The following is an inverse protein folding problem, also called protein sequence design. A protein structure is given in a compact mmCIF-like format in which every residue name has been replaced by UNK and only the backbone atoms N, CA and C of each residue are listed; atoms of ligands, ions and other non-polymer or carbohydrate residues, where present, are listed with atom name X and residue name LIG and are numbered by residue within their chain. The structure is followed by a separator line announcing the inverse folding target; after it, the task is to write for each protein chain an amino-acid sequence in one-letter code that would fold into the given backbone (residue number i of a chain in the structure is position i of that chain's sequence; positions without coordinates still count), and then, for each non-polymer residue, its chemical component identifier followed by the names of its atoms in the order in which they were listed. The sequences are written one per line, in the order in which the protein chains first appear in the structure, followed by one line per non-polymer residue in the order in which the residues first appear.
data_IF_330002432209
#
_entry.id   IF_330002432209
#
_cell.length_a   1.000
_cell.length_b   1.000
_cell.length_c   1.000
_cell.angle_alpha   90.00
_cell.angle_beta   90.00
_cell.angle_gamma   90.00
#
_symmetry.space_group_name_H-M   'P 1'
#
loop_
_entity.id
_entity.type
_entity.pdbx_description
1 polymer ?
#
# COMPACT_ATOMS: atom_id res chain seq x y z
N UNK A 1 -30.46 23.85 -26.23
CA UNK A 1 -30.43 22.02 -26.43
C UNK A 1 -29.27 21.52 -25.72
N UNK A 2 -28.47 22.28 -24.93
CA UNK A 2 -27.28 22.23 -23.99
C UNK A 2 -27.88 22.18 -22.79
N UNK A 3 -28.50 21.83 -21.82
CA UNK A 3 -28.72 22.05 -19.93
C UNK A 3 -29.25 20.48 -20.33
N UNK A 4 -30.39 19.90 -20.92
CA UNK A 4 -30.73 18.72 -20.59
C UNK A 4 -30.12 17.53 -20.80
N UNK A 5 -29.28 17.88 -21.72
CA UNK A 5 -27.82 16.92 -22.37
C UNK A 5 -27.14 16.33 -21.31
N UNK A 6 -26.69 17.45 -20.04
CA UNK A 6 -26.10 17.21 -19.36
C UNK A 6 -26.38 16.90 -17.82
N UNK A 7 -27.66 17.00 -17.72
CA UNK A 7 -28.76 16.58 -16.92
C UNK A 7 -29.07 14.97 -16.99
N UNK A 8 -29.44 14.81 -18.15
CA UNK A 8 -29.31 12.44 -18.37
C UNK A 8 -28.24 12.20 -18.16
N UNK A 9 -27.01 12.83 -18.58
CA UNK A 9 -25.77 11.51 -18.52
C UNK A 9 -25.27 11.16 -16.80
N UNK A 10 -25.69 12.10 -16.05
CA UNK A 10 -25.09 12.27 -14.86
C UNK A 10 -25.92 10.58 -13.69
N UNK A 11 -26.62 10.29 -14.03
CA UNK A 11 -27.49 8.82 -13.50
C UNK A 11 -27.08 7.85 -14.62
N UNK A 12 -26.86 8.21 -15.62
CA UNK A 12 -26.59 6.91 -16.24
C UNK A 12 -25.08 7.10 -16.40
N UNK A 13 -23.88 7.70 -15.89
CA UNK A 13 -22.60 7.60 -15.98
C UNK A 13 -22.60 6.55 -14.17
N UNK A 14 -23.40 7.06 -13.18
CA UNK A 14 -23.21 6.77 -12.10
C UNK A 14 -24.12 4.94 -11.83
N UNK A 15 -24.42 4.96 -12.82
CA UNK A 15 -24.70 3.28 -12.92
C UNK A 15 -23.89 2.80 -14.30
N UNK A 16 -23.54 2.94 -15.33
CA UNK A 16 -23.00 2.53 -16.44
C UNK A 16 -21.31 2.25 -15.82
N UNK A 17 -20.69 3.13 -15.51
CA UNK A 17 -19.33 3.36 -15.38
C UNK A 17 -18.59 2.00 -14.36
N UNK A 18 -19.80 1.93 -13.29
CA UNK A 18 -19.20 1.01 -12.56
C UNK A 18 -19.61 -0.63 -12.86
N UNK A 19 -20.28 -0.75 -14.06
CA UNK A 19 -20.67 -1.73 -14.53
C UNK A 19 -19.63 -2.04 -15.64
N UNK A 20 -18.95 -1.01 -16.34
CA UNK A 20 -17.95 -0.93 -17.27
C UNK A 20 -16.93 -1.27 -16.46
N UNK A 21 -16.63 -0.69 -15.65
CA UNK A 21 -15.60 -1.03 -14.92
C UNK A 21 -15.17 -2.49 -14.20
N UNK A 22 -16.92 -3.06 -13.72
CA UNK A 22 -16.73 -4.32 -13.59
C UNK A 22 -16.76 -5.24 -13.86
N UNK A 23 -16.63 -4.95 -15.52
CA UNK A 23 -17.01 -5.99 -16.77
C UNK A 23 -15.33 -5.86 -17.02
N UNK A 24 -14.99 -4.69 -17.20
CA UNK A 24 -13.40 -4.60 -18.12
C UNK A 24 -12.47 -5.34 -17.18
N UNK A 25 -12.45 -5.41 -15.68
CA UNK A 25 -11.61 -6.06 -15.10
C UNK A 25 -11.94 -7.38 -14.91
N UNK A 26 -12.76 -8.25 -15.42
CA UNK A 26 -13.10 -9.20 -15.60
C UNK A 26 -12.58 -10.05 -16.78
N UNK A 27 -12.02 -9.43 -17.94
CA UNK A 27 -12.00 -10.01 -19.12
C UNK A 27 -10.55 -10.28 -19.45
N UNK A 28 -10.66 -11.89 -20.30
CA UNK A 28 -8.88 -11.75 -20.80
C UNK A 28 -8.81 -11.17 -22.29
N UNK A 29 -7.80 -10.25 -22.07
CA UNK A 29 -7.39 -9.28 -23.65
C UNK A 29 -7.97 -9.56 -25.21
N UNK A 30 -8.14 -11.04 -25.26
CA UNK A 30 -8.43 -11.82 -26.17
C UNK A 30 -10.28 -11.61 -26.38
N UNK A 31 -10.76 -10.92 -25.92
CA UNK A 31 -12.24 -10.79 -25.29
C UNK A 31 -12.28 -8.80 -25.66
N UNK A 32 -11.49 -8.24 -25.07
CA UNK A 32 -11.60 -6.68 -24.78
C UNK A 32 -12.57 -5.76 -26.05
N UNK A 33 -11.84 -5.97 -27.27
CA UNK A 33 -12.29 -5.39 -28.47
C UNK A 33 -13.63 -5.79 -28.90
N UNK A 34 -14.09 -6.58 -28.83
CA UNK A 34 -15.58 -7.43 -29.41
C UNK A 34 -16.28 -6.79 -28.68
N UNK A 35 -16.29 -6.72 -27.19
CA UNK A 35 -17.11 -7.37 -26.39
C UNK A 35 -18.16 -5.96 -25.55
N UNK A 36 -17.05 -4.62 -25.34
CA UNK A 36 -17.56 -3.69 -25.11
C UNK A 36 -18.15 -2.69 -25.82
N UNK A 37 -18.33 -2.87 -27.04
CA UNK A 37 -19.06 -2.25 -28.03
C UNK A 37 -20.82 -3.09 -27.79
N UNK A 38 -20.52 -4.01 -27.89
CA UNK A 38 -21.73 -5.31 -27.94
C UNK A 38 -22.02 -4.63 -26.20
N UNK A 39 -21.65 -4.39 -25.03
CA UNK A 39 -21.97 -4.10 -23.65
C UNK A 39 -22.95 -2.34 -24.07
N UNK A 40 -22.00 -1.96 -24.42
CA UNK A 40 -22.67 -0.12 -24.30
C UNK A 40 -24.27 -0.33 -25.43
N UNK A 41 -24.24 -1.10 -26.59
CA UNK A 41 -25.40 -1.39 -27.30
C UNK A 41 -25.98 -1.66 -26.50
N UNK A 42 -25.91 -3.35 -25.88
CA UNK A 42 -27.26 -3.93 -25.15
C UNK A 42 -27.96 -2.95 -23.84
N UNK A 43 -26.80 -2.01 -23.00
CA UNK A 43 -27.28 -1.54 -22.34
C UNK A 43 -28.15 -0.31 -22.45
N UNK A 44 -27.44 0.40 -23.45
CA UNK A 44 -28.34 1.30 -24.32
C UNK A 44 -29.53 1.25 -24.91
N UNK A 45 -29.43 0.01 -24.99
CA UNK A 45 -30.98 -0.59 -26.03
C UNK A 45 -31.86 -0.74 -25.26
N UNK A 46 -31.77 -1.32 -23.60
CA UNK A 46 -32.19 -1.41 -22.18
C UNK A 46 -32.90 -0.35 -21.91
N UNK A 47 -32.82 0.72 -22.12
CA UNK A 47 -33.38 2.22 -21.93
C UNK A 47 -33.71 3.81 -23.08
N UNK A 48 -33.90 3.28 -23.85
CA UNK A 48 -34.04 4.13 -25.38
C UNK A 48 -35.10 3.48 -25.77
N UNK A 49 -36.09 3.28 -26.20
CA UNK A 49 -37.62 3.39 -26.79
C UNK A 49 -36.68 3.52 -28.30
N UNK A 50 -37.75 2.55 -29.09
CA UNK A 50 -37.30 2.67 -30.56
C UNK A 50 -37.29 4.14 -31.43
N UNK A 51 -36.33 3.41 -32.40
CA UNK A 51 -36.23 4.65 -33.40
C UNK A 51 -35.52 5.25 -34.01
N UNK A 52 -34.21 5.21 -33.55
CA UNK A 52 -33.07 6.12 -33.81
C UNK A 52 -31.95 5.01 -34.57
N UNK A 53 -31.43 5.50 -35.50
CA UNK A 53 -30.35 4.67 -35.96
C UNK A 53 -29.48 4.77 -35.07
N UNK A 54 -29.18 3.00 -34.75
CA UNK A 54 -27.85 2.62 -34.22
C UNK A 54 -26.73 2.54 -34.44
N UNK A 55 -26.50 4.13 -33.63
CA UNK A 55 -24.42 4.44 -33.72
C UNK A 55 -23.69 3.36 -33.07
N UNK A 56 -23.09 2.72 -33.48
CA UNK A 56 -22.74 2.13 -32.58
C UNK A 56 -21.95 2.31 -31.67
N UNK A 57 -22.29 2.50 -30.40
CA UNK A 57 -20.92 3.19 -28.98
C UNK A 57 -20.07 2.71 -28.75
N UNK A 58 -18.92 3.11 -29.36
CA UNK A 58 -17.35 2.69 -29.21
C UNK A 58 -17.03 3.33 -28.01
N UNK A 59 -15.89 3.39 -27.34
CA UNK A 59 -15.38 4.07 -26.36
C UNK A 59 -14.57 5.44 -26.99
N UNK A 60 -14.07 4.93 -28.63
CA UNK A 60 -13.79 5.85 -29.43
C UNK A 60 -14.87 6.78 -29.85
N UNK A 61 -16.23 6.72 -29.55
CA UNK A 61 -17.38 7.73 -29.55
C UNK A 61 -17.41 8.46 -28.25
N UNK A 62 -17.30 8.36 -27.31
CA UNK A 62 -17.46 8.82 -26.07
C UNK A 62 -16.05 10.07 -26.00
N UNK A 63 -16.47 11.48 -25.41
CA UNK A 63 -15.89 12.27 -24.89
C UNK A 63 -14.59 12.04 -24.43
N UNK A 64 -13.62 12.40 -24.40
CA UNK A 64 -12.25 12.10 -23.87
C UNK A 64 -12.32 12.57 -22.75
N UNK A 65 -12.52 13.03 -21.78
CA UNK A 65 -12.90 13.48 -20.37
C UNK A 65 -13.24 11.90 -19.80
N UNK A 66 -14.97 11.42 -20.52
CA UNK A 66 -15.33 10.48 -20.08
C UNK A 66 -14.64 9.26 -19.82
N UNK A 67 -14.27 9.16 -21.55
CA UNK A 67 -12.99 8.04 -21.60
C UNK A 67 -12.19 7.83 -20.70
N UNK A 68 -11.49 9.13 -19.93
CA UNK A 68 -10.10 8.99 -19.02
C UNK A 68 -10.89 8.79 -17.83
N UNK A 69 -12.21 9.45 -17.69
CA UNK A 69 -12.44 9.12 -16.39
C UNK A 69 -13.13 7.52 -15.92
N UNK A 70 -13.36 6.96 -17.17
CA UNK A 70 -13.71 5.21 -17.43
C UNK A 70 -12.34 4.45 -17.04
N UNK A 71 -10.93 4.89 -17.26
CA UNK A 71 -9.79 4.10 -17.52
C UNK A 71 -9.48 4.44 -16.17
N UNK A 72 -9.16 5.94 -15.32
CA UNK A 72 -9.13 6.31 -14.01
C UNK A 72 -9.46 5.18 -13.30
N UNK A 73 -10.29 4.54 -12.98
CA UNK A 73 -11.71 3.68 -12.14
C UNK A 73 -11.02 2.27 -12.69
N UNK A 74 -10.16 1.59 -13.79
CA UNK A 74 -9.79 0.59 -14.03
C UNK A 74 -8.90 -0.10 -12.89
N UNK A 75 -8.63 -0.94 -12.77
CA UNK A 75 -7.55 -1.67 -11.49
C UNK A 75 -6.22 -1.33 -13.15
N UNK A 76 -5.21 -1.31 -12.46
CA UNK A 76 -3.75 -1.16 -12.93
C UNK A 76 -3.55 -2.17 -14.10
N UNK A 77 -3.46 -3.20 -13.40
CA UNK A 77 -3.40 -4.61 -14.57
C UNK A 77 -4.12 -4.23 -15.28
N UNK A 78 -5.76 -4.14 -15.79
CA UNK A 78 -6.34 -3.71 -16.75
C UNK A 78 -5.77 -2.86 -17.37
N UNK A 79 -5.63 -2.09 -17.06
CA UNK A 79 -5.08 -0.36 -17.48
C UNK A 79 -3.58 -0.64 -18.66
N UNK A 80 -2.41 -1.82 -18.09
CA UNK A 80 -1.46 -1.80 -18.67
C UNK A 80 -1.75 -2.72 -20.08
N UNK A 81 -3.26 -3.85 -19.27
CA UNK A 81 -3.61 -4.42 -21.32
C UNK A 81 -4.24 -3.82 -21.88
N UNK A 82 -4.59 -2.47 -21.89
CA UNK A 82 -5.56 -1.72 -22.80
C UNK A 82 -4.76 -0.68 -23.69
N UNK A 83 -3.20 -0.46 -23.16
CA UNK A 83 -2.73 -0.07 -24.21
C UNK A 83 -2.34 -0.96 -25.60
N UNK A 84 -2.54 -2.18 -25.32
CA UNK A 84 -2.33 -3.52 -26.88
C UNK A 84 -3.20 -3.26 -26.94
N UNK A 85 -4.77 -2.64 -27.13
CA UNK A 85 -5.87 -2.60 -27.60
C UNK A 85 -6.18 -2.24 -28.96
N UNK A 86 -5.52 -0.62 -29.26
CA UNK A 86 -5.87 0.33 -30.39
C UNK A 86 -4.82 1.28 -29.77
N UNK A 87 -4.57 1.71 -31.12
CA UNK A 87 -3.74 3.60 -30.85
C UNK A 87 -4.42 4.46 -30.03
N UNK A 88 -5.78 4.43 -29.94
CA UNK A 88 -6.64 5.64 -29.11
C UNK A 88 -6.60 5.12 -27.88
N UNK A 89 -6.49 3.82 -27.76
CA UNK A 89 -6.94 3.31 -26.17
C UNK A 89 -5.25 3.81 -25.67
N UNK A 90 -4.42 3.20 -26.28
CA UNK A 90 -2.81 3.63 -25.58
C UNK A 90 -2.59 4.94 -25.32
N UNK A 91 -3.26 6.07 -26.69
CA UNK A 91 -3.22 7.69 -26.52
C UNK A 91 -3.94 7.90 -25.32
N UNK A 92 -5.10 7.35 -24.58
CA UNK A 92 -5.49 7.30 -23.38
C UNK A 92 -4.83 7.22 -22.27
N UNK A 93 -4.28 5.68 -22.40
CA UNK A 93 -3.43 5.62 -21.60
C UNK A 93 -2.12 5.78 -20.84
N UNK A 94 -1.80 6.44 -22.20
CA UNK A 94 -0.51 7.08 -21.75
C UNK A 94 -0.50 8.75 -21.48
N UNK A 95 -1.83 9.10 -21.13
CA UNK A 95 -2.49 10.69 -21.32
C UNK A 95 -2.09 11.05 -19.08
N UNK A 96 -1.15 12.02 -19.22
CA UNK A 96 -0.66 12.50 -18.14
C UNK A 96 -1.62 12.90 -17.06
N UNK A 97 -2.80 12.70 -16.94
CA UNK A 97 -3.78 13.24 -16.24
C UNK A 97 -4.24 11.82 -15.29
N UNK A 98 -4.21 10.76 -16.29
CA UNK A 98 -4.64 9.36 -15.81
C UNK A 98 -4.16 9.44 -14.50
N UNK A 99 -2.90 9.48 -14.53
CA UNK A 99 -1.98 8.74 -13.01
C UNK A 99 -2.87 8.86 -11.55
N UNK A 100 -3.07 10.64 -11.47
CA UNK A 100 -3.44 11.48 -10.69
C UNK A 100 -5.01 11.55 -10.59
N UNK A 101 -5.97 11.20 -11.59
CA UNK A 101 -7.49 10.71 -11.68
C UNK A 101 -7.63 9.04 -10.77
N UNK A 102 -6.37 8.17 -11.65
CA UNK A 102 -6.48 6.81 -10.99
C UNK A 102 -6.45 6.98 -9.12
N UNK A 103 -5.14 7.72 -9.14
CA UNK A 103 -5.17 7.89 -7.54
C UNK A 103 -5.93 8.19 -6.79
N UNK A 104 -6.98 9.19 -7.46
CA UNK A 104 -8.41 9.85 -6.68
C UNK A 104 -9.38 8.98 -6.52
N UNK A 105 -9.25 7.92 -7.12
CA UNK A 105 -10.00 7.07 -7.44
C UNK A 105 -9.81 5.68 -5.97
N UNK A 106 -8.35 5.43 -6.26
CA UNK A 106 -8.31 4.55 -5.54
C UNK A 106 -8.46 4.77 -3.73
N UNK A 107 -8.46 5.69 -3.69
CA UNK A 107 -8.74 6.56 -2.18
C UNK A 107 -9.78 5.83 -1.75
N UNK A 108 -11.00 5.97 -2.60
CA UNK A 108 -12.20 5.87 -2.19
C UNK A 108 -12.25 3.76 -2.47
N UNK A 109 -11.76 3.09 -2.83
CA UNK A 109 -11.53 1.94 -3.04
C UNK A 109 -10.73 1.12 -1.94
N UNK A 110 -11.29 -0.21 -1.51
CA UNK A 110 -10.50 -0.82 -0.66
C UNK A 110 -9.40 -1.53 -1.13
N UNK A 111 -8.03 -0.97 -0.19
CA UNK A 111 -6.94 -1.35 -0.66
C UNK A 111 -6.66 -2.74 -1.47
N UNK A 112 -5.41 -2.86 -1.70
CA UNK A 112 -4.73 -3.89 -2.24
C UNK A 112 -3.64 -4.16 -1.11
N UNK A 113 -3.28 -6.00 -0.97
CA UNK A 113 -2.39 -6.00 0.07
C UNK A 113 -1.17 -6.90 -0.48
N UNK A 114 -0.35 -6.50 -0.36
CA UNK A 114 1.14 -6.82 -0.03
C UNK A 114 1.48 -8.06 0.41
N UNK A 115 1.86 -9.70 0.19
CA UNK A 115 2.32 -9.89 1.05
C UNK A 115 3.64 -10.53 0.67
N UNK A 116 4.83 -10.54 1.65
CA UNK A 116 6.34 -10.18 1.62
C UNK A 116 6.83 -11.70 2.12
N UNK A 117 6.69 -12.98 1.14
CA UNK A 117 6.93 -14.26 2.32
C UNK A 117 8.39 -14.18 2.86
N UNK A 118 8.25 -14.78 3.91
CA UNK A 118 9.42 -15.23 5.15
C UNK A 118 9.77 -15.95 4.84
N UNK A 119 10.01 -16.74 3.59
CA UNK A 119 10.54 -18.27 3.29
C UNK A 119 11.79 -17.94 2.35
N UNK A 120 13.14 -18.28 2.68
CA UNK A 120 14.48 -18.06 1.86
C UNK A 120 14.02 -18.39 0.40
N UNK A 121 13.03 -19.82 0.29
CA UNK A 121 12.89 -20.81 -1.04
C UNK A 121 12.07 -19.88 -1.72
N UNK A 122 11.22 -18.84 -1.20
CA UNK A 122 10.03 -18.15 -2.08
C UNK A 122 9.84 -16.63 -2.03
N UNK A 123 11.12 -16.28 -1.78
CA UNK A 123 11.34 -14.70 -1.76
C UNK A 123 10.55 -13.66 -2.99
N UNK A 124 9.05 -13.57 -2.70
CA UNK A 124 8.21 -13.30 -3.74
C UNK A 124 7.32 -11.76 -3.02
N UNK A 125 7.06 -11.31 -3.84
CA UNK A 125 6.03 -9.75 -3.54
C UNK A 125 4.96 -10.40 -4.03
N UNK A 126 4.03 -11.10 -3.05
CA UNK A 126 2.50 -11.32 -4.00
C UNK A 126 1.35 -10.06 -3.35
N UNK A 127 0.55 -10.56 -4.53
CA UNK A 127 -0.63 -9.39 -4.14
C UNK A 127 -2.38 -10.02 -4.13
N UNK A 128 -3.05 -9.37 -2.80
CA UNK A 128 -4.22 -9.19 -3.30
C UNK A 128 -4.82 -7.86 -3.42
N UNK A 129 -5.87 -7.88 -4.58
CA UNK A 129 -6.57 -7.01 -5.15
C UNK A 129 -7.83 -6.92 -4.80
N UNK A 130 -8.23 -5.92 -4.67
CA UNK A 130 -9.82 -5.55 -3.88
C UNK A 130 -10.45 -5.51 -5.10
N UNK A 131 -10.13 -5.52 -6.85
CA UNK A 131 -10.79 -5.51 -7.32
C UNK A 131 -11.49 -7.17 -7.62
N UNK A 132 -11.27 -8.06 -6.49
CA UNK A 132 -12.32 -8.93 -6.65
C UNK A 132 -12.95 -9.22 -5.36
N UNK A 133 -12.84 -8.37 -4.85
CA UNK A 133 -13.69 -7.85 -3.47
C UNK A 133 -13.22 -9.03 -2.64
N UNK A 134 -13.22 -8.54 -1.12
CA UNK A 134 -13.04 -9.45 0.33
C UNK A 134 -14.38 -9.28 0.46
N UNK A 135 -14.64 -10.00 -0.51
CA UNK A 135 -16.32 -11.02 -0.29
C UNK A 135 -15.90 -12.58 0.28
N UNK A 136 -16.50 -12.99 0.86
CA UNK A 136 -16.27 -13.85 1.80
C UNK A 136 -16.62 -15.04 0.77
N UNK A 137 -16.79 -15.19 -0.40
CA UNK A 137 -16.52 -16.22 -1.40
C UNK A 137 -15.54 -16.35 -1.97
N UNK A 138 -14.50 -15.72 -1.92
CA UNK A 138 -12.67 -16.24 -2.15
C UNK A 138 -12.19 -14.88 -2.65
N UNK A 139 -10.97 -14.49 -1.93
CA UNK A 139 -10.16 -14.23 -3.14
C UNK A 139 -8.56 -15.03 -3.34
N UNK A 140 -8.03 -14.55 -4.24
CA UNK A 140 -7.08 -15.23 -4.81
C UNK A 140 -5.29 -14.45 -5.17
N UNK A 141 -4.60 -15.35 -4.53
CA UNK A 141 -3.06 -14.65 -4.34
C UNK A 141 -2.81 -14.28 -5.82
N UNK A 142 -2.15 -13.16 -6.33
CA UNK A 142 -1.34 -12.88 -7.45
C UNK A 142 -0.07 -12.68 -7.19
N UNK A 143 0.27 -13.58 -7.68
CA UNK A 143 2.03 -13.53 -8.16
C UNK A 143 2.08 -12.14 -9.28
N UNK A 144 3.47 -11.83 -9.19
CA UNK A 144 3.80 -11.14 -10.09
C UNK A 144 5.24 -11.36 -10.51
N UNK A 145 5.57 -12.69 -10.00
CA UNK A 145 6.51 -13.36 -10.55
C UNK A 145 6.69 -13.28 -12.10
N UNK A 146 8.30 -12.61 -11.86
CA UNK A 146 9.45 -11.45 -12.88
C UNK A 146 9.40 -10.33 -13.29
N UNK A 147 8.16 -9.64 -12.69
CA UNK A 147 8.24 -8.07 -13.35
C UNK A 147 8.97 -7.17 -12.35
N UNK A 148 9.56 -7.71 -10.91
CA UNK A 148 10.25 -7.06 -9.91
C UNK A 148 11.43 -8.11 -9.57
N UNK A 149 12.79 -8.00 -10.60
CA UNK A 149 13.82 -9.20 -9.93
C UNK A 149 15.11 -8.17 -9.64
N UNK A 150 15.12 -7.93 -8.56
CA UNK A 150 16.14 -7.74 -7.65
C UNK A 150 16.93 -8.35 -7.66
N UNK A 151 18.29 -8.24 -7.75
CA UNK A 151 19.79 -9.27 -7.46
C UNK A 151 19.73 -9.75 -6.06
N UNK A 152 18.56 -8.98 -4.78
CA UNK A 152 18.39 -9.47 -3.64
C UNK A 152 17.99 -10.91 -3.30
N UNK A 153 18.69 -11.88 -2.71
CA UNK A 153 18.37 -13.01 -2.64
C UNK A 153 16.71 -12.99 -1.26
N UNK A 154 16.84 -12.15 -0.75
CA UNK A 154 15.74 -11.74 0.51
C UNK A 154 16.01 -10.57 0.58
N UNK A 155 14.31 -10.05 0.98
CA UNK A 155 14.21 -8.43 1.09
C UNK A 155 12.91 -8.41 1.91
N UNK A 156 12.79 -7.27 3.10
CA UNK A 156 12.01 -7.30 3.30
C UNK A 156 11.49 -5.62 3.41
N UNK A 157 9.98 -5.55 3.37
CA UNK A 157 9.46 -4.36 2.85
C UNK A 157 9.20 -3.54 4.02
N UNK A 158 9.86 -1.96 3.28
CA UNK A 158 9.97 -1.05 4.95
C UNK A 158 8.59 -0.41 4.71
N UNK A 159 8.05 0.13 3.70
CA UNK A 159 7.01 0.23 3.72
C UNK A 159 6.43 0.69 2.43
N UNK A 160 5.29 1.36 2.43
CA UNK A 160 4.29 1.36 1.03
C UNK A 160 3.50 2.70 1.46
N UNK A 161 3.65 3.75 0.45
CA UNK A 161 3.01 4.75 0.26
C UNK A 161 3.05 5.47 -1.13
N UNK A 162 1.78 6.15 -0.94
CA UNK A 162 1.41 6.75 -2.47
C UNK A 162 1.93 6.14 -3.82
N UNK A 163 1.22 4.63 -3.55
CA UNK A 163 1.85 4.05 -5.09
C UNK A 163 3.10 3.27 -5.15
N UNK A 164 4.28 3.43 -4.30
CA UNK A 164 5.48 2.88 -4.36
C UNK A 164 5.51 2.05 -3.24
N UNK A 165 6.34 1.18 -3.29
CA UNK A 165 7.11 0.41 -2.37
C UNK A 165 8.48 0.68 -2.05
N UNK A 166 8.85 1.10 -0.66
CA UNK A 166 10.54 0.94 -0.22
C UNK A 166 10.70 -0.50 0.25
N UNK A 167 11.66 -1.30 -0.66
CA UNK A 167 12.03 -2.39 0.12
C UNK A 167 13.53 -2.74 0.17
N UNK A 168 14.14 -3.64 1.39
CA UNK A 168 15.96 -3.42 1.71
C UNK A 168 16.04 -5.15 1.96
N UNK A 169 17.36 -5.32 1.56
CA UNK A 169 17.69 -6.68 2.11
C UNK A 169 17.21 -6.82 3.36
N UNK A 170 16.98 -8.04 3.66
CA UNK A 170 16.45 -8.72 4.83
C UNK A 170 17.25 -8.80 5.94
N UNK A 171 18.68 -9.03 5.63
CA UNK A 171 19.47 -9.12 6.56
C UNK A 171 20.75 -8.08 6.46
N UNK A 172 20.79 -7.35 5.51
CA UNK A 172 22.17 -6.58 5.13
C UNK A 172 21.82 -5.01 5.30
N UNK A 173 20.04 -4.65 5.27
CA UNK A 173 19.54 -3.41 4.99
C UNK A 173 19.93 -2.76 3.95
N UNK A 174 20.49 -2.88 2.59
CA UNK A 174 21.22 -2.58 1.91
C UNK A 174 21.68 -3.80 0.81
N UNK A 175 21.39 -3.61 -0.42
CA UNK A 175 20.22 -2.00 -1.00
C UNK A 175 19.08 -1.76 -0.44
N UNK A 176 18.67 -0.45 -0.77
CA UNK A 176 17.48 -0.25 -0.17
C UNK A 176 17.00 0.19 -2.15
N UNK A 177 16.08 -0.60 -2.43
CA UNK A 177 14.96 -0.53 -3.57
C UNK A 177 13.81 -0.01 -3.76
N UNK A 178 13.24 1.70 -4.43
CA UNK A 178 12.41 2.02 -4.32
C UNK A 178 11.25 1.20 -5.63
N UNK A 179 10.10 0.68 -5.86
CA UNK A 179 9.31 -0.21 -6.53
C UNK A 179 8.42 0.41 -6.96
N UNK A 180 7.88 0.64 -8.23
CA UNK A 180 6.16 0.56 -8.03
C UNK A 180 5.96 -0.65 -9.04
N UNK A 181 5.69 -1.73 -7.69
CA UNK A 181 5.46 -3.33 -7.84
C UNK A 181 4.33 -3.90 -8.97
N UNK A 182 3.65 -2.75 -9.74
CA UNK A 182 2.29 -3.39 -10.39
C UNK A 182 3.10 -3.14 -12.22
N UNK A 183 3.93 -1.89 -12.05
CA UNK A 183 4.27 -2.16 -13.84
C UNK A 183 5.85 -2.42 -13.76
N UNK A 184 6.45 -2.65 -12.59
CA UNK A 184 7.65 -3.72 -12.63
C UNK A 184 8.56 -2.83 -12.56
N UNK A 185 8.60 -1.34 -12.06
CA UNK A 185 9.34 0.01 -12.17
C UNK A 185 10.18 0.25 -10.79
N UNK A 186 11.55 0.06 -11.07
CA UNK A 186 12.31 -0.04 -9.81
C UNK A 186 13.41 1.19 -10.23
N UNK A 187 14.08 1.62 -8.72
CA UNK A 187 15.66 2.19 -8.76
C UNK A 187 16.00 1.83 -7.11
N UNK A 188 17.38 1.40 -7.34
CA UNK A 188 18.04 1.22 -6.63
C UNK A 188 18.70 2.36 -5.78
N UNK A 189 18.74 2.70 -4.31
CA UNK A 189 19.22 3.85 -4.07
C UNK A 189 20.84 3.63 -3.45
N UNK A 190 21.48 4.94 -3.49
CA UNK A 190 22.58 5.49 -3.17
C UNK A 190 23.16 4.26 -1.85
N UNK A 191 24.61 4.13 -1.81
CA UNK A 191 24.37 3.27 -0.34
C UNK A 191 25.43 4.15 0.49
N UNK A 192 25.41 4.41 1.40
CA UNK A 192 25.24 4.99 2.67
C UNK A 192 27.47 4.69 2.71
N UNK A 193 28.11 5.41 2.61
CA UNK A 193 29.11 5.43 3.02
C UNK A 193 29.84 5.86 4.49
N UNK A 194 29.03 6.26 5.37
CA UNK A 194 28.93 7.11 6.72
C UNK A 194 29.50 5.95 7.47
N UNK A 195 29.37 4.94 7.55
CA UNK A 195 28.82 3.96 8.44
C UNK A 195 28.66 2.57 8.23
N UNK A 196 29.99 1.64 8.07
CA UNK A 196 30.00 0.73 7.44
C UNK A 196 29.52 -0.72 7.84
N UNK A 197 29.03 -0.40 9.84
CA UNK A 197 28.84 -1.84 10.12
C UNK A 197 27.54 -1.66 11.47
N UNK A 198 26.57 -2.14 10.65
CA UNK A 198 25.35 -1.54 11.19
C UNK A 198 23.90 -2.37 11.47
N UNK A 199 23.27 -2.01 12.52
CA UNK A 199 21.39 -2.30 12.52
C UNK A 199 21.21 -1.32 12.05
N UNK A 200 20.06 -1.40 11.67
CA UNK A 200 19.60 0.08 10.46
C UNK A 200 17.70 -0.30 11.32
N UNK A 201 16.73 0.82 11.31
CA UNK A 201 15.53 1.12 11.17
C UNK A 201 15.35 1.72 10.31
N UNK A 202 14.40 0.78 9.47
CA UNK A 202 14.05 2.28 8.46
C UNK A 202 12.29 2.83 8.03
N UNK A 203 12.06 3.90 7.64
CA UNK A 203 10.73 4.78 7.15
C UNK A 203 11.28 5.35 5.77
N UNK A 204 9.84 4.48 5.30
CA UNK A 204 9.50 5.62 3.92
C UNK A 204 7.97 6.47 4.15
N UNK A 205 8.60 7.68 3.22
CA UNK A 205 6.72 7.82 3.30
C UNK A 205 7.10 9.23 2.07
N UNK A 206 5.84 9.76 1.73
CA UNK A 206 5.35 10.59 0.45
C UNK A 206 5.27 11.82 1.17
N UNK A 207 5.89 12.94 1.32
CA UNK A 207 5.28 13.95 1.88
C UNK A 207 4.64 15.17 0.68
N UNK A 208 3.46 15.52 0.95
CA UNK A 208 2.46 15.63 -0.14
C UNK A 208 2.86 17.38 -0.15
N UNK A 209 3.39 18.12 0.53
CA UNK A 209 3.64 19.70 0.30
C UNK A 209 4.73 19.67 -0.85
N UNK A 210 6.24 18.61 -0.93
CA UNK A 210 6.71 18.98 -1.71
C UNK A 210 6.64 18.23 -2.65
N UNK A 211 5.58 17.15 -2.61
CA UNK A 211 5.20 15.99 -3.98
C UNK A 211 6.57 14.83 -4.07
N UNK A 212 7.51 14.28 -2.56
CA UNK A 212 8.18 13.87 -3.00
C UNK A 212 8.59 12.84 -2.25
N UNK A 213 9.15 12.00 -2.24
CA UNK A 213 9.02 10.55 -1.77
C UNK A 213 10.42 11.06 -1.00
N UNK A 214 10.84 10.35 0.86
CA UNK A 214 11.34 10.46 1.47
C UNK A 214 12.03 8.83 2.06
N UNK A 215 13.32 8.54 2.20
CA UNK A 215 13.71 7.76 2.95
C UNK A 215 14.43 8.03 4.22
N UNK A 216 14.22 7.06 5.31
CA UNK A 216 15.15 7.59 6.55
C UNK A 216 15.74 6.53 7.20
N UNK A 217 17.38 6.57 7.07
CA UNK A 217 17.71 5.41 8.09
C UNK A 217 18.13 6.14 9.68
N UNK A 218 17.36 5.12 10.32
CA UNK A 218 18.44 5.10 11.74
C UNK A 218 19.64 3.97 11.69
N UNK A 219 20.11 4.73 12.42
CA UNK A 219 21.88 4.06 12.58
C UNK A 219 22.09 3.62 13.50
N UNK A 220 22.42 2.48 13.94
CA UNK A 220 22.64 2.10 15.43
C UNK A 220 24.19 2.03 15.13
N UNK A 221 25.38 2.11 15.55
CA UNK A 221 26.67 1.46 15.73
C UNK A 221 27.51 2.16 17.58
N UNK A 222 28.20 0.40 17.64
CA UNK A 222 29.01 0.91 18.92
C UNK A 222 29.97 2.09 18.59
N UNK A 223 30.50 2.56 19.01
CA UNK A 223 31.74 3.31 19.39
C UNK A 223 32.93 2.66 20.42
N UNK A 224 33.91 1.87 19.43
CA UNK A 224 34.69 0.92 20.42
C UNK A 224 35.40 1.55 21.29
N UNK A 225 35.92 3.13 20.43
CA UNK A 225 36.52 3.70 21.92
C UNK A 225 36.21 3.78 22.95
N UNK A 226 34.17 4.48 23.30
CA UNK A 226 33.96 4.57 24.55
C UNK A 226 32.94 3.89 24.81
N UNK A 227 32.93 2.34 24.14
CA UNK A 227 31.59 1.57 24.65
C UNK A 227 30.45 1.75 24.53
N UNK A 228 30.48 3.46 23.77
CA UNK A 228 28.97 3.50 23.75
C UNK A 228 28.09 3.34 22.81
N UNK A 229 26.83 3.00 22.68
CA UNK A 229 26.01 2.91 21.74
C UNK A 229 25.62 4.61 21.60
N UNK A 230 25.78 4.64 20.05
CA UNK A 230 25.41 5.80 19.44
C UNK A 230 24.43 5.32 17.89
N UNK A 231 23.20 6.36 18.18
CA UNK A 231 22.32 6.12 17.17
C UNK A 231 22.05 7.97 16.75
N UNK A 232 22.66 7.53 15.07
CA UNK A 232 22.35 8.66 14.30
C UNK A 232 21.15 8.44 13.17
N UNK A 233 20.62 9.03 12.35
CA UNK A 233 19.47 9.57 11.09
C UNK A 233 20.21 9.87 10.59
N UNK A 234 20.06 9.54 8.71
CA UNK A 234 19.90 10.07 7.73
C UNK A 234 18.91 10.02 6.92
N UNK A 235 18.65 10.80 5.93
CA UNK A 235 17.48 11.06 5.02
C UNK A 235 17.71 11.17 3.26
N UNK A 236 17.36 10.71 2.72
CA UNK A 236 17.49 10.74 0.78
C UNK A 236 16.03 10.80 0.69
N UNK A 237 15.98 12.05 -0.57
CA UNK A 237 15.02 12.46 -0.47
C UNK A 237 14.87 12.37 -2.25
N UNK A 238 13.73 11.20 -2.79
CA UNK A 238 13.87 10.66 -4.24
C UNK A 238 14.01 11.67 -4.81
N UNK A 239 14.99 11.85 -6.27
CA UNK A 239 14.81 12.79 -7.38
C UNK A 239 15.05 13.91 -7.20
N UNK A 240 15.97 14.29 -5.71
CA UNK A 240 16.80 15.39 -5.28
C UNK A 240 17.95 15.34 -4.72
N UNK A 241 18.03 14.16 -3.76
CA UNK A 241 19.12 13.41 -3.43
C UNK A 241 19.86 13.07 -4.00
N UNK A 242 21.20 12.81 -4.27
CA UNK A 242 22.21 11.91 -4.58
C UNK A 242 22.85 11.15 -3.80
N UNK A 243 23.06 11.47 -2.60
CA UNK A 243 23.64 11.01 -1.34
C UNK A 243 22.82 10.77 0.02
N UNK A 244 23.65 10.38 0.84
CA UNK A 244 22.58 10.52 2.35
C UNK A 244 22.76 11.71 2.88
N UNK A 245 22.14 12.48 3.04
CA UNK A 245 22.00 13.32 4.03
C UNK A 245 22.07 13.57 5.63
N UNK A 246 23.03 13.66 6.58
CA UNK A 246 22.85 13.31 7.96
C UNK A 246 21.85 14.15 8.58
N UNK A 247 21.00 13.63 9.42
CA UNK A 247 20.18 14.54 9.75
C UNK A 247 20.45 14.68 11.52
N UNK A 248 21.62 13.44 11.83
CA UNK A 248 22.31 13.79 13.56
C UNK A 248 22.21 12.88 14.44
N UNK A 249 22.16 13.24 15.88
CA UNK A 249 21.94 11.87 16.53
C UNK A 249 20.01 11.88 16.46
N UNK A 250 20.28 10.67 16.98
CA UNK A 250 18.52 10.34 17.69
C UNK A 250 18.55 10.62 18.55
N UNK A 251 17.36 10.62 19.12
CA UNK A 251 16.73 10.45 20.86
C UNK A 251 16.20 9.06 20.99
N UNK A 252 17.62 8.25 21.44
CA UNK A 252 17.04 6.82 22.01
C UNK A 252 17.41 5.78 20.89
N UNK A 253 17.28 4.83 21.16
CA UNK A 253 17.14 3.26 21.09
C UNK A 253 16.21 3.24 19.88
N UNK A 254 15.84 2.35 18.48
CA UNK A 254 14.80 1.73 17.94
C UNK A 254 15.41 0.50 18.30
N UNK A 255 13.64 -0.19 18.14
CA UNK A 255 14.05 -1.56 17.97
C UNK A 255 14.40 -1.92 16.16
N UNK A 256 14.73 -2.62 16.15
CA UNK A 256 15.03 -2.84 14.47
C UNK A 256 13.83 -3.38 13.28
N UNK A 257 13.07 -2.79 13.37
CA UNK A 257 11.68 -2.48 12.44
C UNK A 257 11.36 -1.52 11.91
N UNK A 258 11.21 -1.60 10.32
CA UNK A 258 10.56 -0.40 10.06
C UNK A 258 9.31 0.32 10.21
N UNK A 259 9.47 1.77 9.83
CA UNK A 259 8.25 2.60 10.37
C UNK A 259 6.85 1.96 10.35
N UNK A 260 6.19 1.77 11.42
CA UNK A 260 5.09 1.00 11.33
C UNK A 260 3.44 2.26 11.00
N UNK A 261 3.91 3.49 11.05
CA UNK A 261 2.77 4.01 10.91
C UNK A 261 3.43 5.46 9.89
N UNK A 262 2.63 5.78 8.91
CA UNK A 262 2.56 7.21 8.52
C UNK A 262 1.63 7.85 8.68
N UNK A 263 2.07 8.74 9.57
CA UNK A 263 0.37 9.80 9.71
C UNK A 263 0.94 11.81 9.64
N UNK A 264 -0.30 12.20 9.23
CA UNK A 264 -0.06 13.10 9.74
C UNK A 264 1.15 13.99 8.73
N UNK A 265 2.20 13.32 8.02
CA UNK A 265 3.00 13.88 7.25
C UNK A 265 4.63 12.70 8.55
N UNK A 266 4.21 12.40 9.22
CA UNK A 266 5.29 11.93 10.28
C UNK A 266 5.02 10.49 9.97
N UNK A 267 6.51 9.61 10.17
CA UNK A 267 6.77 8.43 10.56
C UNK A 267 6.58 7.79 11.75
N UNK A 268 6.67 6.40 12.33
CA UNK A 268 6.32 6.15 13.71
C UNK A 268 6.61 5.31 13.95
N UNK A 269 7.64 4.79 15.39
CA UNK A 269 8.45 3.84 15.57
C UNK A 269 7.86 3.61 17.00
N UNK A 270 7.35 2.37 17.76
CA UNK A 270 7.43 1.94 18.70
C UNK A 270 8.50 1.61 19.32
N UNK A 271 9.05 1.83 20.34
CA UNK A 271 10.33 1.61 21.17
C UNK A 271 10.87 1.24 22.45
N UNK A 272 11.02 0.74 23.10
CA UNK A 272 11.84 0.58 24.37
C UNK A 272 12.60 1.65 25.28
N UNK A 273 11.73 2.48 26.02
CA UNK A 273 12.63 3.68 26.49
C UNK A 273 12.89 3.08 28.20
N UNK A 274 13.68 3.46 28.78
CA UNK A 274 14.27 3.37 29.71
C UNK A 274 13.77 4.24 31.06
N UNK A 275 13.17 4.59 32.00
CA UNK A 275 12.65 5.52 33.17
C UNK A 275 13.51 5.15 33.92
N UNK A 276 14.20 6.13 34.81
CA UNK A 276 15.14 5.67 36.10
C UNK A 276 13.61 5.35 36.99
N UNK A 277 12.88 5.86 37.27
CA UNK A 277 12.23 5.45 38.36
C UNK A 277 10.83 4.94 38.62
N UNK A 278 10.49 4.53 37.04
CA UNK A 278 9.17 3.84 36.60
C UNK A 278 9.62 2.49 35.65
N UNK A 279 10.72 2.23 35.33
CA UNK A 279 11.52 1.04 34.98
C UNK A 279 11.62 0.94 33.28
N UNK A 280 11.57 0.11 32.63
CA UNK A 280 11.12 -0.07 31.00
C UNK A 280 9.36 0.16 30.73
N UNK A 281 9.16 0.94 29.56
CA UNK A 281 8.20 1.50 29.51
C UNK A 281 8.48 1.68 27.78
N UNK A 282 6.88 1.66 27.02
CA UNK A 282 7.04 1.49 25.26
C UNK A 282 6.78 3.25 24.88
N UNK A 283 7.78 3.62 24.50
CA UNK A 283 7.24 5.10 23.75
C UNK A 283 7.39 4.60 22.45
N UNK A 284 6.69 5.89 21.16
CA UNK A 284 6.51 6.24 20.63
C UNK A 284 7.50 6.96 19.95
N UNK A 285 8.59 7.17 18.98
CA UNK A 285 9.10 7.92 18.22
C UNK A 285 8.56 8.33 17.47
N UNK A 286 8.21 10.08 16.47
CA UNK A 286 7.70 10.54 15.34
C UNK A 286 8.72 10.83 14.79
N UNK A 287 9.03 11.49 13.19
CA UNK A 287 10.23 11.74 12.57
C UNK A 287 9.57 12.45 11.74
N UNK A 288 9.00 13.83 11.67
CA UNK A 288 8.33 14.26 10.93
C UNK A 288 9.15 14.52 9.68
N UNK A 289 8.93 14.30 8.36
CA UNK A 289 9.39 14.31 7.28
C UNK A 289 9.39 15.65 6.32
N UNK A 290 8.35 17.13 7.36
CA UNK A 290 8.89 18.11 6.68
C UNK A 290 9.59 18.90 7.33
N UNK A 291 9.37 19.03 8.66
CA UNK A 291 10.36 19.58 9.81
C UNK A 291 12.20 18.80 10.25
N UNK A 292 11.80 17.58 9.52
CA UNK A 292 13.15 16.47 9.60
C UNK A 292 13.44 16.63 11.48
N UNK A 293 12.44 16.28 12.06
CA UNK A 293 12.78 16.75 13.50
C UNK A 293 12.24 15.36 14.29
N UNK A 294 12.77 14.79 15.42
CA UNK A 294 12.37 13.80 16.14
C UNK A 294 11.32 14.76 16.95
N UNK A 295 9.57 13.89 17.44
CA UNK A 295 9.23 13.73 18.63
C UNK A 295 8.74 12.88 19.46
N UNK A 296 8.82 12.66 20.47
CA UNK A 296 8.44 11.81 21.60
C UNK A 296 6.65 11.61 21.73
N UNK A 297 6.45 10.85 21.17
CA UNK A 297 4.84 10.48 21.70
C UNK A 297 4.86 9.34 23.43
N UNK A 298 3.54 10.08 24.00
CA UNK A 298 3.11 9.12 24.87
C UNK A 298 2.12 7.99 24.54
N UNK A 299 2.48 6.83 24.53
CA UNK A 299 1.50 6.07 24.07
C UNK A 299 0.35 5.64 25.44
N UNK A 300 -1.17 5.92 24.75
CA UNK A 300 -2.34 5.68 26.01
C UNK A 300 -1.98 4.66 27.13
N UNK A 301 -2.79 5.18 28.44
CA UNK A 301 -1.97 4.32 30.05
C UNK A 301 -2.84 2.66 29.86
N UNK A 302 -2.29 1.63 29.50
CA UNK A 302 -1.72 0.23 29.24
C UNK A 302 -0.95 -0.21 29.81
N UNK A 303 -0.69 -0.81 30.72
CA UNK A 303 0.32 -1.94 31.07
C UNK A 303 0.75 -2.49 30.00
N UNK A 304 1.69 -2.13 28.97
CA UNK A 304 2.88 -2.89 27.86
C UNK A 304 4.42 -2.83 28.69
N UNK A 305 4.58 -4.17 29.26
CA UNK A 305 5.94 -4.41 29.55
C UNK A 305 6.94 -4.75 28.20
N UNK A 306 6.40 -5.44 26.91
CA UNK A 306 6.65 -6.19 25.55
C UNK A 306 6.69 -5.13 24.36
N UNK A 307 7.59 -4.61 23.78
CA UNK A 307 7.34 -4.05 22.36
C UNK A 307 6.64 -5.46 21.73
N UNK A 308 6.48 -6.36 21.54
CA UNK A 308 5.62 -6.95 21.12
C UNK A 308 4.03 -7.18 21.25
N UNK A 309 3.34 -6.59 22.34
CA UNK A 309 2.30 -6.03 22.87
C UNK A 309 1.66 -5.16 22.22
N UNK A 310 2.34 -4.19 21.39
CA UNK A 310 2.02 -2.98 21.04
C UNK A 310 2.50 -2.80 19.27
N UNK A 311 1.52 -2.75 18.81
CA UNK A 311 1.84 -1.82 17.33
C UNK A 311 1.20 -0.51 17.02
N UNK A 312 1.69 0.04 16.02
CA UNK A 312 0.95 1.00 15.23
C UNK A 312 0.34 0.90 14.09
N UNK A 313 -0.84 1.64 13.36
CA UNK A 313 -1.15 1.47 12.55
C UNK A 313 -2.28 2.69 11.98
N UNK A 314 -1.95 3.43 11.22
CA UNK A 314 -2.96 4.13 10.22
C UNK A 314 -4.36 3.66 10.17
N UNK A 315 -5.16 4.57 11.22
CA UNK A 315 -6.86 3.76 10.50
C UNK A 315 -7.46 5.19 10.87
N UNK A 316 -8.44 5.19 9.31
CA UNK A 316 -8.86 6.70 9.27
C UNK A 316 -8.19 8.03 9.27
N UNK A 317 -7.01 8.06 8.60
CA UNK A 317 -6.22 9.00 9.13
C UNK A 317 -5.79 9.54 10.63
N UNK A 318 -6.00 7.93 11.16
CA UNK A 318 -5.59 8.61 12.73
C UNK A 318 -4.49 8.12 13.17
N UNK A 319 -3.23 7.85 13.82
CA UNK A 319 -2.56 7.29 14.70
C UNK A 319 -3.16 6.51 15.17
N UNK A 320 -3.19 4.89 15.34
CA UNK A 320 -3.75 4.12 16.05
C UNK A 320 -2.54 2.90 16.70
N UNK A 321 -2.61 2.81 18.10
CA UNK A 321 -1.82 2.32 19.26
C UNK A 321 -3.01 0.59 19.35
N UNK A 322 -2.34 -0.13 18.61
CA UNK A 322 -3.00 -1.61 19.12
C UNK A 322 -2.48 -2.14 20.31
N UNK A 323 -2.74 -2.72 21.12
CA UNK A 323 -2.81 -3.43 22.59
C UNK A 323 -3.20 -4.49 22.59
N UNK A 324 -1.85 -5.77 22.79
CA UNK A 324 -2.39 -7.27 22.55
C UNK A 324 -2.66 -7.67 24.01
N UNK A 325 -3.69 -8.33 24.16
CA UNK A 325 -4.02 -8.76 26.03
C UNK A 325 -3.42 -9.91 25.82
N UNK A 326 -2.68 -10.74 25.17
CA UNK A 326 -2.47 -11.85 24.85
C UNK A 326 -3.85 -13.05 24.53
N UNK A 327 -4.60 -13.98 25.70
CA UNK A 327 -5.28 -14.57 25.45
C UNK A 327 -7.07 -13.82 25.11
N UNK A 328 -6.83 -12.65 25.25
CA UNK A 328 -8.32 -11.70 25.90
C UNK A 328 -8.68 -10.94 24.10
N UNK A 329 -7.66 -11.18 23.58
CA UNK A 329 -8.12 -10.37 22.16
C UNK A 329 -7.28 -9.13 22.06
N UNK A 330 -7.53 -7.96 21.77
CA UNK A 330 -6.73 -6.75 20.84
C UNK A 330 -7.37 -5.36 21.89
N UNK A 331 -6.73 -4.61 22.37
CA UNK A 331 -7.70 -3.07 22.24
C UNK A 331 -7.44 -2.74 21.36
N UNK A 332 -8.04 -1.26 20.49
CA UNK A 332 -7.65 -0.62 19.56
C UNK A 332 -7.98 0.95 19.99
N UNK A 333 -6.97 1.64 20.29
CA UNK A 333 -6.95 3.33 20.75
C UNK A 333 -6.43 4.54 19.23
N UNK A 334 -7.17 5.15 19.59
CA UNK A 334 -7.10 6.18 18.64
C UNK A 334 -6.92 7.39 19.09
N UNK A 335 -5.89 8.17 18.43
CA UNK A 335 -5.31 9.69 18.72
C UNK A 335 -6.08 10.63 17.72
N UNK A 336 -7.17 10.91 18.55
CA UNK A 336 -8.33 12.05 17.86
C UNK A 336 -7.70 13.20 17.21
N UNK A 337 -6.59 13.55 18.20
CA UNK A 337 -6.11 14.98 17.74
C UNK A 337 -4.55 15.02 17.53
N UNK A 338 -4.06 14.77 16.94
CA UNK A 338 -2.84 14.73 16.33
C UNK A 338 -1.51 15.42 17.41
N UNK A 339 -0.77 14.30 18.16
CA UNK A 339 0.13 15.40 19.09
C UNK A 339 -0.75 15.81 20.08
N UNK A 340 -1.80 15.31 20.70
CA UNK A 340 -2.55 15.51 21.84
C UNK A 340 -2.82 14.22 22.47
N UNK A 341 -2.12 14.13 23.34
CA UNK A 341 -1.79 12.44 24.77
C UNK A 341 -3.24 12.67 25.25
N UNK A 342 -4.21 13.99 25.81
CA UNK A 342 -5.77 13.41 26.04
C UNK A 342 -6.21 13.28 25.08
N UNK A 343 -6.45 13.04 23.94
CA UNK A 343 -7.34 12.70 22.66
C UNK A 343 -7.22 11.32 22.39
N UNK A 344 -6.32 10.18 23.01
CA UNK A 344 -6.09 9.09 22.83
C UNK A 344 -7.63 8.06 23.69
N UNK A 345 -8.49 7.57 22.68
CA UNK A 345 -9.22 6.92 23.22
C UNK A 345 -9.55 5.27 22.92
N UNK A 346 -10.09 4.83 23.77
CA UNK A 346 -9.75 3.43 23.14
C UNK A 346 -11.39 3.23 22.65
N UNK A 347 -11.56 2.96 21.05
CA UNK A 347 -11.88 3.10 19.79
C UNK A 347 -12.48 1.34 20.05
N UNK A 348 -12.01 0.56 19.77
CA UNK A 348 -12.44 -0.97 19.64
C UNK A 348 -11.92 -1.54 20.89
N UNK A 349 -12.49 -2.76 21.49
CA UNK A 349 -12.06 -3.67 22.21
C UNK A 349 -12.71 -4.84 21.42
N UNK A 350 -11.48 -5.72 20.77
CA UNK A 350 -11.99 -7.18 20.10
C UNK A 350 -11.44 -8.22 20.32
N UNK A 351 -12.29 -8.91 21.02
CA UNK A 351 -12.22 -10.19 22.05
C UNK A 351 -11.24 -11.24 21.38
N UNK A 352 -10.65 -12.51 21.88
CA UNK A 352 -10.08 -13.12 21.05
C UNK A 352 -11.07 -14.42 19.97
N UNK A 353 -10.63 -14.61 18.96
CA UNK A 353 -11.15 -15.27 18.07
C UNK A 353 -10.63 -16.32 17.21
N UNK A 354 -10.98 -17.81 16.76
CA UNK A 354 -10.39 -18.67 16.77
C UNK A 354 -11.10 -19.08 14.94
N UNK A 355 -9.98 -18.86 13.83
CA UNK A 355 -10.48 -19.28 12.61
C UNK A 355 -10.52 -20.69 12.17
N UNK A 356 -11.87 -20.84 11.30
CA UNK A 356 -12.31 -22.16 11.10
C UNK A 356 -11.20 -23.40 10.41
N UNK A 357 -10.27 -22.46 10.17
CA UNK A 357 -9.07 -23.05 9.34
C UNK A 357 -8.11 -23.69 9.88
N UNK A 358 -8.43 -24.03 11.30
CA UNK A 358 -7.32 -24.51 11.96
C UNK A 358 -7.35 -25.83 11.64
N UNK A 359 -5.65 -26.62 11.68
CA UNK A 359 -5.45 -27.93 11.70
C UNK A 359 -4.26 -27.89 13.12
N UNK A 360 -3.45 -26.81 13.21
CA UNK A 360 -2.71 -27.22 13.86
C UNK A 360 -2.86 -26.96 15.55
N UNK A 361 -2.28 -27.55 16.44
CA UNK A 361 -2.26 -26.81 18.13
C UNK A 361 -2.02 -25.78 18.82
N UNK A 362 -1.03 -24.91 17.85
CA UNK A 362 -1.05 -23.69 18.63
C UNK A 362 -2.52 -22.73 18.66
N UNK A 363 -3.26 -22.36 19.71
CA UNK A 363 -4.02 -20.89 19.71
C UNK A 363 -3.91 -20.46 18.93
N UNK A 364 -4.54 -19.80 18.13
CA UNK A 364 -4.76 -18.23 16.83
C UNK A 364 -4.64 -17.25 18.00
N UNK A 365 -4.09 -16.35 17.52
CA UNK A 365 -4.01 -15.20 18.22
C UNK A 365 -3.84 -13.81 16.96
N UNK A 366 -4.67 -12.71 17.21
CA UNK A 366 -4.87 -11.46 16.39
C UNK A 366 -3.51 -11.21 16.48
N UNK A 367 -2.28 -11.36 15.25
CA UNK A 367 -1.32 -10.40 15.79
C UNK A 367 -0.45 -9.14 15.20
N UNK A 368 -2.40 -8.78 13.95
CA UNK A 368 -1.80 -7.51 13.43
C UNK A 368 -3.05 -6.93 12.68
N UNK A 369 -3.38 -5.52 13.25
CA UNK A 369 -4.65 -5.09 12.62
C UNK A 369 -3.92 -4.45 11.27
N UNK A 370 -4.63 -5.05 10.37
CA UNK A 370 -3.47 -4.24 8.92
C UNK A 370 -4.38 -3.44 8.24
N UNK A 371 -5.95 -3.04 8.59
CA UNK A 371 -6.86 -1.81 8.03
C UNK A 371 -8.02 -1.45 7.96
N UNK A 372 -8.86 -0.56 7.95
CA UNK A 372 -9.95 -0.34 7.93
C UNK A 372 -10.56 -0.59 6.61
N UNK A 373 -11.57 -1.66 6.00
CA UNK A 373 -12.35 -1.49 4.84
C UNK A 373 -13.00 -0.19 4.58
N UNK A 374 -13.92 -0.30 3.39
CA UNK A 374 -14.81 1.28 3.17
C UNK A 374 -16.09 0.38 3.54
N UNK A 375 -16.22 -0.37 4.40
CA UNK A 375 -17.67 -0.68 4.96
C UNK A 375 -17.18 -0.64 6.00
N UNK A 376 -16.46 0.19 6.83
CA UNK A 376 -16.23 -0.45 7.65
C UNK A 376 -15.58 -1.38 8.85
N UNK A 377 -15.61 -2.29 7.95
CA UNK A 377 -14.57 -3.74 8.43
C UNK A 377 -13.56 -3.55 8.68
N UNK A 378 -13.31 -4.41 9.58
CA UNK A 378 -12.00 -4.47 10.05
C UNK A 378 -10.65 -5.92 9.71
N UNK A 379 -9.73 -5.26 9.02
CA UNK A 379 -9.49 -6.56 8.76
C UNK A 379 -8.51 -6.82 9.29
N UNK A 380 -8.10 -7.75 10.05
CA UNK A 380 -7.35 -8.91 11.22
C UNK A 380 -6.63 -9.86 10.21
N UNK A 381 -5.29 -9.99 10.95
CA UNK A 381 -3.47 -11.16 10.71
C UNK A 381 -3.79 -11.56 11.71
N UNK A 382 -3.36 -12.71 11.43
CA UNK A 382 -3.84 -14.57 12.51
C UNK A 382 -2.22 -14.63 12.28
N UNK A 383 -2.03 -14.90 13.32
CA UNK A 383 -0.18 -15.84 13.16
C UNK A 383 -0.12 -16.86 12.70
N UNK A 384 -1.19 -17.38 12.54
CA UNK A 384 -1.45 -18.63 11.42
C UNK A 384 -1.34 -18.19 10.00
N UNK A 385 -1.33 -17.27 9.66
CA UNK A 385 -1.62 -16.68 8.25
C UNK A 385 -3.08 -16.18 7.80
N UNK A 386 -3.77 -16.84 8.52
CA UNK A 386 -5.38 -16.65 8.29
C UNK A 386 -5.98 -15.31 8.46
N UNK A 387 -6.23 -14.71 7.26
CA UNK A 387 -6.94 -12.98 7.41
C UNK A 387 -8.62 -12.90 8.15
N UNK A 388 -9.35 -12.60 8.71
CA UNK A 388 -10.53 -12.26 9.56
C UNK A 388 -10.83 -10.86 9.17
N UNK A 389 -12.22 -10.68 8.44
CA UNK A 389 -12.91 -9.60 8.66
C UNK A 389 -13.58 -9.62 10.10
N UNK A 390 -13.70 -8.30 10.86
CA UNK A 390 -14.16 -8.41 11.92
C UNK A 390 -15.27 -6.91 11.81
N UNK A 391 -16.78 -7.28 12.64
CA UNK A 391 -17.19 -5.98 11.53
C UNK A 391 -17.33 -5.53 13.45
N UNK A 392 -17.43 -4.54 13.74
CA UNK A 392 -17.59 -3.66 15.01
C UNK A 392 -18.83 -2.86 15.37
N UNK A 393 -19.60 -3.42 14.20
CA UNK A 393 -21.46 -2.64 14.37
C UNK A 393 -21.99 -3.97 14.99
N UNK A 394 -21.63 -5.14 14.45
CA UNK A 394 -22.37 -6.59 14.63
C UNK A 394 -21.54 -7.52 15.60
N UNK A 395 -20.26 -7.12 15.88
CA UNK A 395 -19.04 -8.07 16.60
C UNK A 395 -18.82 -9.25 16.78
N UNK A 396 -19.11 -9.38 14.87
CA UNK A 396 -18.93 -10.39 14.04
C UNK A 396 -17.77 -10.72 13.67
N UNK A 397 -17.12 -11.76 13.34
CA UNK A 397 -16.12 -12.50 12.96
C UNK A 397 -16.10 -13.63 11.50
N UNK A 398 -15.93 -12.80 10.12
CA UNK A 398 -15.79 -13.45 8.98
C UNK A 398 -14.32 -13.80 8.84
N UNK A 399 -14.10 -15.44 8.77
CA UNK A 399 -13.08 -16.05 7.20
C UNK A 399 -12.93 -15.81 6.03
N UNK A 400 -11.74 -15.09 5.88
CA UNK A 400 -11.56 -14.71 4.84
C UNK A 400 -10.78 -16.25 3.94
N UNK A 401 -11.62 -16.97 3.10
CA UNK A 401 -10.69 -17.97 2.34
C UNK A 401 -9.68 -17.29 1.01
N UNK A 402 -8.77 -17.16 1.35
CA UNK A 402 -7.60 -16.84 0.21
C UNK A 402 -6.67 -17.64 -0.66
N UNK A 403 -7.09 -18.50 -1.43
CA UNK A 403 -6.51 -19.51 -2.32
C UNK A 403 -4.87 -18.89 -2.52
N UNK A 404 -3.86 -19.91 -2.67
CA UNK A 404 -2.65 -19.42 -2.87
C UNK A 404 -2.13 -18.37 -1.63
N UNK A 405 -2.07 -18.52 -0.64
CA UNK A 405 -1.18 -17.85 0.70
C UNK A 405 -0.05 -18.40 1.02
N UNK A 406 1.00 -17.49 0.91
CA UNK A 406 2.43 -18.72 1.09
C UNK A 406 2.31 -18.71 2.54
N UNK A 407 3.00 -19.78 2.87
CA UNK A 407 3.05 -20.18 4.53
C UNK A 407 3.70 -19.60 5.73
N UNK A 408 4.25 -18.51 5.32
CA UNK A 408 4.67 -17.32 6.46
C UNK A 408 4.71 -16.74 5.73
N UNK A 409 4.57 -14.99 6.00
CA UNK A 409 4.49 -13.79 5.09
C UNK A 409 4.55 -12.88 6.04
N UNK A 410 4.84 -10.97 5.89
CA UNK A 410 4.14 -10.36 6.52
C UNK A 410 3.59 -9.39 5.12
N UNK A 411 2.19 -8.79 5.95
CA UNK A 411 1.53 -7.41 5.46
C UNK A 411 1.60 -6.64 5.30
N UNK A 412 1.29 -5.70 4.41
CA UNK A 412 1.34 -4.58 3.94
C UNK A 412 -0.05 -4.08 3.03
N UNK A 413 -0.64 -2.56 3.24
CA UNK A 413 -1.51 -2.13 3.02
C UNK A 413 -0.83 -1.29 1.62
N UNK A 414 -1.34 -1.48 0.31
CA UNK A 414 -1.04 -0.67 -0.87
C UNK A 414 -2.04 -0.11 -2.01
N UNK A 415 -1.43 0.92 -2.08
CA UNK A 415 -2.88 1.41 -3.07
C UNK A 415 -1.85 1.06 -4.32
N UNK A 416 -2.68 0.98 -5.46
CA UNK A 416 -2.39 0.51 -6.79
C UNK A 416 -2.12 1.75 -7.57
N UNK A 417 -0.79 1.97 -8.11
CA UNK A 417 -0.25 3.30 -9.08
C UNK A 417 0.33 3.27 -10.81
N UNK A 418 -0.12 3.58 -11.38
CA UNK A 418 0.74 4.17 -12.54
C UNK A 418 1.37 5.09 -12.61
N UNK A 419 2.44 5.04 -11.62
CA UNK A 419 3.34 5.99 -11.44
C UNK A 419 4.34 5.68 -11.67
N UNK A 420 5.75 6.05 -13.10
CA UNK A 420 6.75 5.81 -13.75
C UNK A 420 8.26 6.42 -12.38
N UNK A 421 8.84 5.48 -11.44
CA UNK A 421 9.85 6.47 -10.82
C UNK A 421 10.59 7.27 -11.86
N UNK A 422 11.14 7.22 -13.09
CA UNK A 422 11.93 7.91 -13.74
C UNK A 422 11.02 9.40 -14.14
N UNK A 423 9.86 9.42 -13.90
CA UNK A 423 8.98 10.64 -13.91
C UNK A 423 9.25 12.06 -12.45
N UNK A 424 9.58 10.86 -11.22
CA UNK A 424 9.57 11.28 -9.70
C UNK A 424 11.05 12.15 -9.97
N UNK A 425 12.36 11.43 -10.31
CA UNK A 425 13.27 11.57 -11.13
C UNK A 425 13.57 12.45 -12.12
N UNK A 426 12.59 13.51 -12.65
CA UNK A 426 12.59 14.56 -13.65
C UNK A 426 13.45 14.31 -14.72
N UNK A 427 13.97 12.86 -14.87
CA UNK A 427 14.48 12.18 -15.72
C UNK A 427 13.89 12.67 -17.08
N UNK A 428 14.12 13.85 -18.57
CA UNK A 428 12.83 13.90 -19.20
C UNK A 428 13.01 12.39 -20.50
N UNK A 429 12.13 11.97 -20.70
CA UNK A 429 11.74 11.58 -21.55
C UNK A 429 11.35 10.98 -22.65
N UNK A 430 12.22 12.20 -23.59
CA UNK A 430 12.73 12.31 -24.91
C UNK A 430 13.30 11.11 -25.61
N UNK A 431 13.87 10.08 -24.96
CA UNK A 431 15.18 9.52 -25.02
C UNK A 431 14.30 7.54 -24.70
N UNK A 432 13.34 7.36 -24.10
CA UNK A 432 13.10 6.33 -23.98
C UNK A 432 11.77 5.21 -24.05
N UNK A 433 11.15 5.84 -24.77
CA UNK A 433 9.82 5.08 -25.46
C UNK A 433 10.51 3.65 -26.18
N UNK A 434 11.68 3.66 -26.22
CA UNK A 434 11.88 2.59 -26.68
C UNK A 434 12.05 1.01 -26.29
N UNK A 435 12.24 0.83 -24.61
CA UNK A 435 12.29 0.45 -23.66
C UNK A 435 10.95 -0.49 -23.20
N UNK A 436 10.03 0.43 -23.36
CA UNK A 436 8.67 0.14 -22.39
C UNK A 436 7.99 -1.27 -23.94
N UNK A 437 8.37 -0.90 -24.79
CA UNK A 437 8.04 -2.06 -26.05
C UNK A 437 8.90 -3.09 -25.97
N UNK A 438 10.19 -3.01 -25.43
CA UNK A 438 10.84 -4.44 -25.76
C UNK A 438 10.93 -5.52 -23.98
N UNK A 439 10.46 -4.56 -23.00
CA UNK A 439 10.09 -5.98 -21.97
C UNK A 439 8.41 -6.39 -22.08
N UNK A 440 7.19 -5.98 -22.02
CA UNK A 440 6.48 -7.00 -22.34
C UNK A 440 6.19 -7.78 -23.98
N UNK A 441 6.98 -7.65 -24.50
CA UNK A 441 7.23 -8.08 -26.05
C UNK A 441 7.80 -9.56 -25.49
N UNK A 442 9.19 -9.87 -24.42
CA UNK A 442 9.63 -10.95 -24.33
C UNK A 442 8.84 -11.96 -23.45
N UNK A 443 7.69 -11.44 -22.85
CA UNK A 443 6.61 -11.86 -21.85
C UNK A 443 5.86 -12.55 -22.56
N UNK A 444 5.86 -12.52 -24.21
CA UNK A 444 4.93 -13.41 -24.93
C UNK A 444 5.07 -14.36 -25.92
N UNK A 445 6.57 -14.90 -25.50
CA UNK A 445 7.25 -15.81 -26.34
C UNK A 445 7.85 -16.74 -24.99
N UNK A 446 7.53 -17.04 -24.32
CA UNK A 446 8.15 -17.95 -23.23
C UNK A 446 7.01 -18.98 -23.16
#
# INVERSE_FOLDING_TARGET
MNLLFVLYIKPVQDIVVPIIVRWVSNLRPSFLCLSLSQLIFHHLSTHTIDHLNVIQYTMENLPRDVALDIFSRLPVSSLVQIKCVCKSWCALAEETRLPSMHHAHATSRNPCLVLNSACQTENKLQFICSGDGFNQYSSKVRSLDGRFNTAMSEYQVVGSCNGLLCVSNSYYYDPITICNPIIGDYIELPKSTQFPMQEVALGFGYLPTSMRYKVVRFVFYIKIEIWSLESHAEILTLGTDHTWRSIGPVPGRLELKPSQALVNGALHWVTLFFHFTQGIRLRVISFDLTEEKFRWIELPSFDCTFASNCHLVALEGCLSAVHHLGDEGIDIWVMKEYEVEESWIKKYAIGMYVPASLVEPTRPHINKVVCILNMGKILLHCNNGAFVLYNPESEQFNDLTISGLPKSFSTIVHVESLLLIEEILGINTDALNSKVISRVGESSRA
#
